data_IF_228898985850
#
_entry.id   IF_228898985850
#
_cell.length_a   1.000
_cell.length_b   1.000
_cell.length_c   1.000
_cell.angle_alpha   90.00
_cell.angle_beta   90.00
_cell.angle_gamma   90.00
#
_symmetry.space_group_name_H-M   'P 1'
#
loop_
_entity.id
_entity.type
_entity.pdbx_description
1 polymer ?
#
# COMPACT_ATOMS: atom_id res chain seq x y z
N UNK A 1 -1.63 -18.87 22.56
CA UNK A 1 -2.05 -18.42 23.71
C UNK A 1 -1.71 -17.17 24.10
N UNK A 2 -2.62 -15.71 24.22
CA UNK A 2 -2.30 -14.68 24.80
C UNK A 2 -2.15 -14.75 26.25
N UNK A 3 -1.23 -13.71 26.90
CA UNK A 3 -1.09 -13.70 28.14
C UNK A 3 -1.51 -11.99 28.38
N UNK A 4 -1.41 -11.17 27.44
CA UNK A 4 -1.56 -9.76 27.40
C UNK A 4 -2.93 -9.61 28.23
N UNK A 5 -3.20 -8.16 29.02
CA UNK A 5 -4.41 -7.46 29.21
C UNK A 5 -4.84 -7.71 30.82
N UNK A 6 -5.89 -6.51 31.01
CA UNK A 6 -6.33 -7.07 32.31
C UNK A 6 -7.01 -8.14 33.11
N UNK A 7 -7.68 -8.54 31.67
CA UNK A 7 -8.23 -10.04 32.18
C UNK A 7 -7.33 -10.70 31.95
N UNK A 8 -5.89 -10.83 32.26
CA UNK A 8 -5.12 -11.95 32.05
C UNK A 8 -4.45 -11.60 33.07
N UNK A 9 -4.08 -10.48 33.97
CA UNK A 9 -3.09 -9.90 34.63
C UNK A 9 -3.67 -8.52 35.12
N UNK A 10 -4.82 -8.57 36.35
CA UNK A 10 -5.59 -7.37 36.85
C UNK A 10 -4.78 -6.01 37.63
N UNK A 11 -3.42 -6.60 37.83
CA UNK A 11 -2.78 -5.88 39.44
C UNK A 11 -2.46 -4.08 39.17
N UNK A 12 -1.98 -3.96 37.99
CA UNK A 12 -1.74 -2.52 37.38
C UNK A 12 -2.31 -1.83 36.13
N UNK A 13 -3.47 -2.60 36.19
CA UNK A 13 -4.44 -1.89 35.00
C UNK A 13 -4.95 -0.23 34.27
N UNK A 14 -4.83 -0.14 35.36
CA UNK A 14 -5.32 1.31 35.89
C UNK A 14 -4.36 2.78 34.91
N UNK A 15 -3.05 1.90 35.32
CA UNK A 15 -1.74 3.01 35.10
C UNK A 15 -1.93 3.10 33.30
N UNK A 16 -2.32 2.01 32.68
CA UNK A 16 -2.14 1.47 31.04
C UNK A 16 -3.63 1.87 30.30
N UNK A 17 -4.71 2.61 31.18
CA UNK A 17 -5.44 2.83 30.61
C UNK A 17 -5.95 4.64 31.00
N UNK A 18 -5.06 4.85 31.75
CA UNK A 18 -5.13 6.18 31.83
C UNK A 18 -3.55 6.70 30.28
N UNK A 19 -4.73 7.11 29.20
CA UNK A 19 -4.15 7.75 28.40
C UNK A 19 -4.22 9.19 28.68
N UNK A 20 -3.14 10.23 29.40
CA UNK A 20 -3.28 11.44 29.42
C UNK A 20 -2.31 12.19 28.20
N UNK A 21 -2.03 11.64 27.39
CA UNK A 21 -1.19 12.00 26.14
C UNK A 21 0.00 12.46 26.31
N UNK A 22 0.56 12.39 28.09
CA UNK A 22 1.98 12.31 28.50
C UNK A 22 2.69 10.73 28.21
N UNK A 23 3.57 10.67 27.64
CA UNK A 23 4.59 9.62 27.74
C UNK A 23 4.55 9.52 29.57
N UNK A 24 4.48 8.12 29.81
CA UNK A 24 4.18 7.57 31.28
C UNK A 24 5.68 8.42 32.04
N UNK A 25 5.76 8.97 33.23
CA UNK A 25 6.36 9.42 34.03
C UNK A 25 7.67 8.16 33.63
N UNK A 26 8.21 8.85 32.59
CA UNK A 26 10.24 7.89 32.81
C UNK A 26 10.91 8.73 33.69
N UNK A 27 11.56 7.58 34.38
CA UNK A 27 12.30 8.47 34.81
C UNK A 27 14.12 8.80 34.18
N UNK A 28 13.31 9.17 32.74
CA UNK A 28 13.99 10.08 31.97
C UNK A 28 12.89 11.10 31.32
N UNK A 29 13.84 12.36 31.16
CA UNK A 29 13.13 13.57 30.61
C UNK A 29 12.89 13.09 29.00
N UNK A 30 11.86 13.16 29.33
CA UNK A 30 11.15 13.19 26.99
C UNK A 30 11.57 13.98 26.59
N UNK A 31 12.18 15.22 27.15
CA UNK A 31 12.60 16.41 26.46
C UNK A 31 13.95 15.91 25.82
N UNK A 32 14.47 15.09 26.33
CA UNK A 32 15.84 14.47 26.19
C UNK A 32 15.87 13.61 24.60
N UNK A 33 14.85 12.89 24.69
CA UNK A 33 14.70 12.09 23.56
C UNK A 33 13.79 12.57 22.32
N UNK A 34 13.05 13.81 22.39
CA UNK A 34 12.41 14.76 21.65
C UNK A 34 13.95 15.76 20.86
N UNK A 35 14.44 16.04 21.66
CA UNK A 35 15.97 17.08 21.57
C UNK A 35 16.91 15.96 20.54
N UNK A 36 16.85 14.79 20.66
CA UNK A 36 17.93 13.96 20.26
C UNK A 36 17.17 14.30 18.76
N UNK A 37 15.96 13.56 18.76
CA UNK A 37 15.09 13.06 17.51
C UNK A 37 15.47 14.67 16.64
N UNK A 38 15.46 15.96 16.95
CA UNK A 38 15.39 17.46 16.41
C UNK A 38 16.84 17.09 16.17
N UNK A 39 17.82 17.16 16.77
CA UNK A 39 19.75 17.47 16.33
C UNK A 39 19.47 16.04 14.84
N UNK A 40 18.78 14.82 15.01
CA UNK A 40 18.86 14.11 13.79
C UNK A 40 18.09 14.40 12.64
N UNK A 41 16.73 14.91 12.88
CA UNK A 41 16.29 15.67 12.06
C UNK A 41 16.83 16.60 10.88
N UNK A 42 17.08 17.58 11.70
CA UNK A 42 18.19 18.65 11.36
C UNK A 42 19.31 18.76 10.84
N UNK A 43 20.23 17.54 10.88
CA UNK A 43 21.53 17.23 10.60
C UNK A 43 21.27 16.47 9.52
N UNK A 44 20.32 15.37 9.65
CA UNK A 44 20.26 14.14 8.21
C UNK A 44 19.98 14.53 7.31
N UNK A 45 21.00 13.90 6.16
CA UNK A 45 21.18 13.98 4.89
C UNK A 45 19.78 13.45 4.14
N UNK A 46 19.52 14.34 2.78
CA UNK A 46 18.22 13.83 2.11
C UNK A 46 18.00 12.57 1.75
N UNK A 47 17.14 12.08 1.56
CA UNK A 47 17.08 10.23 1.28
C UNK A 47 17.68 9.65 0.23
N UNK A 48 17.82 11.12 -1.18
CA UNK A 48 18.63 10.42 -1.97
C UNK A 48 18.67 11.57 -3.02
N UNK A 49 18.48 11.75 -4.78
CA UNK A 49 18.51 12.53 -5.39
C UNK A 49 18.03 11.37 -6.54
N UNK A 50 16.74 12.55 -7.30
CA UNK A 50 16.41 12.23 -8.39
C UNK A 50 18.17 12.09 -9.33
N UNK A 51 18.38 11.09 -10.43
CA UNK A 51 19.35 11.43 -11.33
C UNK A 51 19.07 12.12 -12.43
N UNK A 52 19.79 12.93 -13.13
CA UNK A 52 19.69 13.45 -14.02
C UNK A 52 19.42 12.72 -14.99
N UNK A 53 18.83 12.90 -16.39
CA UNK A 53 18.43 12.29 -17.75
C UNK A 53 19.76 12.10 -18.15
N UNK A 54 20.69 10.91 -18.27
CA UNK A 54 21.76 10.33 -19.01
C UNK A 54 21.97 10.38 -20.60
N UNK A 55 20.77 10.97 -21.08
CA UNK A 55 20.83 11.11 -22.37
C UNK A 55 20.92 12.59 -22.87
N UNK A 56 21.72 12.82 -24.07
CA UNK A 56 21.39 14.19 -24.22
C UNK A 56 20.40 14.38 -24.43
N UNK A 57 19.51 13.96 -25.18
CA UNK A 57 17.85 14.21 -25.50
C UNK A 57 16.95 14.68 -24.34
N UNK A 58 17.23 13.57 -23.47
CA UNK A 58 16.36 13.48 -22.13
C UNK A 58 17.33 15.10 -21.25
N UNK A 59 18.74 15.56 -21.66
CA UNK A 59 18.71 16.83 -20.49
C UNK A 59 18.39 17.77 -21.37
N UNK A 60 18.28 17.98 -22.34
CA UNK A 60 17.73 19.01 -23.30
C UNK A 60 16.12 19.28 -23.10
N UNK A 61 15.59 18.36 -23.13
CA UNK A 61 13.99 18.40 -22.46
C UNK A 61 13.82 18.14 -21.42
N UNK A 62 14.66 18.13 -20.65
CA UNK A 62 14.24 18.54 -19.25
C UNK A 62 14.78 19.78 -19.00
N UNK A 63 16.23 20.45 -19.45
CA UNK A 63 16.36 21.61 -18.87
C UNK A 63 15.50 22.75 -20.04
N UNK A 64 14.96 22.79 -20.98
CA UNK A 64 13.68 23.07 -21.33
C UNK A 64 12.50 23.39 -20.45
N UNK A 65 12.22 22.21 -20.03
CA UNK A 65 10.42 22.60 -19.06
C UNK A 65 10.91 22.93 -17.59
N UNK A 66 11.85 22.82 -16.93
CA UNK A 66 12.67 23.50 -15.89
C UNK A 66 12.91 25.20 -16.34
N UNK A 67 13.13 25.57 -17.30
CA UNK A 67 12.77 27.23 -17.88
C UNK A 67 11.58 27.79 -17.99
N UNK A 68 10.72 26.76 -18.34
CA UNK A 68 9.29 27.51 -18.30
C UNK A 68 8.61 27.27 -17.04
N UNK A 69 9.15 26.48 -16.10
CA UNK A 69 9.05 26.83 -14.71
C UNK A 69 8.41 25.50 -14.04
N UNK A 70 8.49 24.37 -14.93
CA UNK A 70 8.22 22.91 -14.84
C UNK A 70 9.42 22.08 -14.04
N UNK A 71 8.10 21.50 -12.80
CA UNK A 71 8.98 20.61 -12.01
C UNK A 71 8.92 19.09 -12.16
N UNK A 72 9.85 18.92 -13.47
CA UNK A 72 10.06 17.37 -14.26
C UNK A 72 10.35 16.63 -13.37
N UNK A 73 11.47 16.75 -12.29
CA UNK A 73 11.94 15.74 -11.40
C UNK A 73 11.11 15.47 -10.19
N UNK A 74 9.96 15.75 -10.28
CA UNK A 74 8.44 15.82 -8.91
C UNK A 74 8.17 14.23 -9.52
N UNK A 75 7.64 14.41 -10.91
CA UNK A 75 6.81 13.72 -11.86
C UNK A 75 8.15 11.94 -11.80
N UNK A 76 9.57 12.51 -12.51
CA UNK A 76 10.42 11.44 -12.15
C UNK A 76 10.31 10.78 -10.94
N UNK A 77 10.41 11.44 -9.46
CA UNK A 77 10.42 10.91 -8.61
C UNK A 77 9.28 10.12 -8.03
N UNK A 78 8.31 10.52 -8.60
CA UNK A 78 6.75 10.00 -8.55
C UNK A 78 6.53 8.66 -8.85
N UNK A 79 7.34 8.36 -10.35
CA UNK A 79 6.96 7.66 -11.29
C UNK A 79 8.27 6.67 -10.59
N UNK A 80 9.50 6.83 -10.22
CA UNK A 80 10.37 5.85 -9.22
C UNK A 80 9.52 5.48 -8.17
N UNK A 81 8.90 5.93 -7.41
CA UNK A 81 8.11 5.55 -6.18
C UNK A 81 6.86 4.28 -6.98
N UNK A 82 6.26 4.60 -7.86
CA UNK A 82 5.36 3.65 -8.59
C UNK A 82 5.80 3.00 -8.89
N UNK A 83 6.91 2.80 -9.50
CA UNK A 83 7.90 1.55 -10.19
C UNK A 83 8.45 0.79 -9.21
N UNK A 84 8.43 1.32 -8.13
CA UNK A 84 9.02 0.27 -6.38
C UNK A 84 7.95 -0.12 -5.85
N UNK A 85 6.95 0.24 -6.12
CA UNK A 85 5.22 -0.30 -5.12
C UNK A 85 4.86 -1.45 -6.34
N UNK A 86 4.76 -1.15 -7.06
CA UNK A 86 4.24 -2.33 -8.46
C UNK A 86 5.08 -3.25 -8.31
N UNK A 87 6.80 -3.57 -8.34
CA UNK A 87 7.38 -4.70 -7.93
C UNK A 87 6.92 -5.37 -6.69
N UNK A 88 7.28 -4.00 -5.34
CA UNK A 88 6.29 -4.91 -4.47
C UNK A 88 4.89 -5.58 -4.30
N UNK A 89 4.05 -4.86 -5.20
CA UNK A 89 2.80 -5.76 -4.87
C UNK A 89 3.04 -6.88 -5.73
N UNK A 90 3.65 -7.10 -6.71
CA UNK A 90 3.89 -8.46 -7.87
C UNK A 90 4.18 -9.12 -6.40
N UNK A 91 5.49 -9.12 -5.40
CA UNK A 91 5.76 -9.69 -4.71
C UNK A 91 5.06 -10.12 -3.60
N UNK A 92 4.20 -9.59 -3.23
CA UNK A 92 2.86 -9.85 -2.11
C UNK A 92 1.97 -10.50 -2.29
N UNK A 93 1.49 -10.47 -3.60
CA UNK A 93 0.80 -11.51 -4.47
C UNK A 93 1.55 -12.57 -4.71
N UNK A 94 2.82 -13.07 -4.95
CA UNK A 94 3.50 -13.95 -4.96
C UNK A 94 3.17 -14.72 -3.31
N UNK A 95 3.33 -14.09 -2.78
CA UNK A 95 3.60 -14.48 -1.02
C UNK A 95 2.14 -15.09 -0.91
N UNK A 96 1.04 -14.26 -1.11
CA UNK A 96 -0.31 -14.44 -0.61
C UNK A 96 -0.62 -15.84 -1.37
N UNK A 97 -0.60 -16.01 -2.75
CA UNK A 97 -1.11 -17.25 -3.44
C UNK A 97 -0.20 -18.44 -2.84
N UNK A 98 1.19 -18.20 -2.59
CA UNK A 98 1.82 -19.29 -1.93
C UNK A 98 1.21 -19.75 -0.34
N UNK A 99 0.88 -18.81 0.25
CA UNK A 99 -0.37 -18.63 1.66
C UNK A 99 -1.59 -19.71 1.14
N UNK A 100 -2.30 -19.26 0.62
CA UNK A 100 -3.29 -19.86 -0.19
C UNK A 100 -3.26 -20.79 -0.70
N UNK A 101 -2.12 -20.98 -1.78
CA UNK A 101 -2.18 -23.01 -1.74
C UNK A 101 -1.71 -23.55 -0.52
N UNK A 102 -1.30 -23.34 0.63
CA UNK A 102 -0.50 -24.20 1.79
C UNK A 102 -2.55 -23.99 2.66
N UNK A 103 -2.91 -22.78 2.60
CA UNK A 103 -3.92 -22.55 3.94
C UNK A 103 -5.45 -22.74 3.60
N UNK A 104 -5.75 -22.23 1.91
CA UNK A 104 -7.22 -22.02 1.72
C UNK A 104 -7.96 -23.62 1.62
N UNK A 105 -9.16 -23.25 2.43
CA UNK A 105 -10.15 -24.62 2.35
C UNK A 105 -11.42 -24.23 1.99
N UNK A 106 -11.44 -23.32 1.08
CA UNK A 106 -12.60 -22.99 -0.09
C UNK A 106 -13.57 -22.06 1.06
N UNK A 107 -13.54 -21.83 1.92
CA UNK A 107 -14.15 -20.98 2.97
C UNK A 107 -14.96 -19.37 1.90
N UNK A 108 -13.15 -19.05 1.45
CA UNK A 108 -13.35 -17.79 0.85
C UNK A 108 -13.51 -18.24 -0.19
N UNK A 109 -14.95 -17.05 -1.65
CA UNK A 109 -15.28 -16.74 -2.04
C UNK A 109 -13.84 -16.73 -3.30
N UNK A 110 -12.73 -16.53 -2.98
CA UNK A 110 -11.15 -16.04 -3.48
C UNK A 110 -10.86 -16.75 -4.09
N UNK A 111 -10.44 -17.62 -5.00
CA UNK A 111 -9.73 -18.42 -5.80
C UNK A 111 -7.91 -18.02 -6.09
N UNK A 112 -7.17 -18.85 -6.28
CA UNK A 112 -5.78 -18.36 -6.63
C UNK A 112 -5.49 -17.71 -7.67
N UNK A 113 -6.50 -18.59 -8.87
CA UNK A 113 -6.28 -18.11 -10.12
C UNK A 113 -6.65 -16.34 -9.95
N UNK A 114 -7.70 -15.77 -9.45
CA UNK A 114 -8.32 -14.20 -9.31
C UNK A 114 -6.89 -13.55 -8.95
N UNK A 115 -6.19 -14.06 -7.83
CA UNK A 115 -4.39 -13.56 -7.40
C UNK A 115 -3.60 -13.56 -7.98
N UNK A 116 -3.96 -14.57 -9.13
CA UNK A 116 -2.80 -14.59 -10.04
C UNK A 116 -2.92 -13.55 -11.15
N UNK A 117 -3.88 -13.22 -11.56
CA UNK A 117 -4.76 -12.38 -12.30
C UNK A 117 -3.85 -10.73 -12.05
N UNK A 118 -4.62 -10.51 -10.28
CA UNK A 118 -4.29 -9.31 -10.18
C UNK A 118 -2.86 -9.54 -10.21
N UNK A 119 -1.85 -10.30 -9.63
CA UNK A 119 -0.50 -10.70 -10.04
C UNK A 119 0.19 -10.17 -11.57
N UNK A 120 -0.34 -10.19 -12.01
CA UNK A 120 0.28 -10.42 -13.77
C UNK A 120 -0.11 -8.67 -14.08
N UNK A 121 -1.78 -8.58 -13.32
CA UNK A 121 -1.88 -7.20 -14.05
C UNK A 121 -0.73 -5.90 -13.45
N UNK A 122 -0.29 -5.88 -11.95
CA UNK A 122 0.65 -5.98 -11.05
C UNK A 122 1.75 -5.41 -12.21
N UNK A 123 2.55 -6.77 -12.30
CA UNK A 123 3.78 -6.78 -13.64
C UNK A 123 3.36 -6.07 -15.20
N UNK A 124 1.99 -6.02 -15.29
CA UNK A 124 1.63 -4.94 -16.37
C UNK A 124 2.04 -3.46 -15.88
N UNK A 125 1.82 -3.46 -15.16
CA UNK A 125 1.66 -1.61 -14.66
C UNK A 125 3.70 -1.81 -14.05
N UNK A 126 3.95 -2.41 -13.53
CA UNK A 126 5.58 -2.50 -13.52
C UNK A 126 6.10 -1.57 -14.77
N UNK A 127 5.72 -2.55 -16.11
CA UNK A 127 6.42 -2.13 -16.88
C UNK A 127 5.92 -1.10 -18.06
N UNK A 128 4.55 -0.34 -17.60
CA UNK A 128 4.01 0.86 -17.82
C UNK A 128 4.73 2.14 -17.20
N UNK A 129 4.92 1.66 -16.05
CA UNK A 129 5.61 3.21 -15.36
C UNK A 129 7.28 3.11 -15.87
N UNK A 130 7.54 1.91 -16.07
CA UNK A 130 8.96 1.86 -16.63
C UNK A 130 9.01 2.42 -18.22
N UNK A 131 8.30 2.29 -18.58
CA UNK A 131 8.15 3.06 -20.31
C UNK A 131 7.72 4.37 -19.95
N UNK A 132 6.88 4.59 -19.30
CA UNK A 132 6.60 5.83 -18.69
C UNK A 132 8.37 6.92 -18.25
N UNK A 133 9.27 6.29 -17.19
CA UNK A 133 10.34 7.19 -17.22
C UNK A 133 11.03 6.59 -17.93
N UNK A 134 11.55 5.77 -18.92
CA UNK A 134 12.63 5.69 -20.23
C UNK A 134 11.50 6.93 -20.96
N UNK A 135 10.56 6.99 -21.23
CA UNK A 135 9.78 8.04 -22.42
C UNK A 135 10.31 9.54 -21.91
N UNK A 136 10.44 9.93 -20.86
CA UNK A 136 10.72 11.48 -19.94
C UNK A 136 12.45 11.19 -19.80
N UNK A 137 12.91 10.26 -20.53
CA UNK A 137 14.64 10.32 -20.46
C UNK A 137 14.92 9.96 -19.04
N UNK A 138 14.41 9.48 -17.97
CA UNK A 138 14.72 8.72 -16.92
C UNK A 138 15.47 7.27 -17.14
N UNK A 139 16.21 6.60 -15.89
CA UNK A 139 16.20 5.26 -16.17
C UNK A 139 15.49 4.49 -14.84
N UNK A 140 14.61 3.64 -15.51
CA UNK A 140 14.02 2.71 -14.61
C UNK A 140 14.26 1.93 -13.45
N UNK A 141 15.84 1.98 -13.60
CA UNK A 141 16.36 1.32 -13.12
C UNK A 141 17.15 1.71 -11.51
N UNK A 142 17.20 3.54 -11.40
CA UNK A 142 17.42 3.99 -10.84
C UNK A 142 16.54 4.27 -9.61
N UNK A 143 17.05 4.32 -7.94
CA UNK A 143 16.49 4.01 -7.13
C UNK A 143 16.29 6.22 -6.88
N UNK A 144 15.20 6.24 -6.56
CA UNK A 144 15.20 7.87 -6.37
C UNK A 144 14.92 8.00 -4.78
N UNK A 145 14.22 8.95 -4.38
CA UNK A 145 13.95 9.46 -3.00
C UNK A 145 12.51 8.96 -2.24
N UNK A 146 11.79 8.83 -3.01
CA UNK A 146 10.27 8.44 -3.23
C UNK A 146 11.06 6.46 -3.37
N UNK A 147 11.57 5.99 -4.33
CA UNK A 147 11.47 4.96 -4.68
C UNK A 147 12.42 3.95 -3.35
N UNK A 148 12.92 4.66 -3.10
CA UNK A 148 13.60 4.33 -1.89
C UNK A 148 12.26 4.23 0.05
N UNK A 149 11.72 5.40 0.00
CA UNK A 149 10.75 5.09 0.68
C UNK A 149 9.45 4.29 0.68
N UNK A 150 9.15 4.12 -0.45
CA UNK A 150 8.25 2.78 -0.46
C UNK A 150 8.44 1.78 -0.38
N UNK A 151 9.99 1.46 -0.79
CA UNK A 151 10.40 0.01 0.09
C UNK A 151 10.69 0.47 0.86
N UNK A 152 10.87 1.01 1.78
CA UNK A 152 10.41 0.71 3.59
C UNK A 152 9.54 0.62 3.90
N UNK A 153 8.36 1.57 3.54
CA UNK A 153 6.96 1.71 3.29
C UNK A 153 6.23 0.04 3.30
N UNK A 154 6.57 -0.29 1.96
CA UNK A 154 6.65 -1.48 2.26
C UNK A 154 6.66 -2.93 2.77
N UNK A 155 8.37 -2.92 3.48
CA UNK A 155 8.87 -3.65 4.42
C UNK A 155 7.79 -4.73 4.86
N UNK A 156 6.64 -3.64 5.56
CA UNK A 156 6.00 -4.09 6.79
C UNK A 156 5.28 -5.06 6.40
N UNK A 157 4.74 -4.80 5.34
CA UNK A 157 3.91 -5.59 4.59
C UNK A 157 4.27 -6.52 4.23
N UNK A 158 5.02 -7.11 3.46
CA UNK A 158 6.12 -8.17 3.16
C UNK A 158 5.98 -9.07 4.23
N UNK A 159 6.41 -8.03 5.77
CA UNK A 159 6.95 -9.22 6.42
C UNK A 159 5.23 -9.97 7.04
N UNK A 160 4.39 -9.01 7.09
CA UNK A 160 3.08 -9.71 7.35
C UNK A 160 2.44 -11.12 6.55
N UNK A 161 3.11 -10.71 4.95
CA UNK A 161 2.17 -12.00 4.33
C UNK A 161 3.09 -12.62 4.41
N UNK A 162 4.31 -13.14 4.48
CA UNK A 162 5.30 -13.76 4.53
C UNK A 162 5.88 -14.33 5.78
N UNK A 163 5.59 -13.70 7.01
CA UNK A 163 5.52 -14.60 8.19
C UNK A 163 4.44 -15.40 7.88
N UNK A 164 4.53 -16.89 8.24
CA UNK A 164 4.29 -18.40 8.39
C UNK A 164 2.98 -18.57 9.54
N UNK A 165 2.80 -17.41 10.58
CA UNK A 165 2.44 -17.42 11.57
C UNK A 165 1.19 -16.67 11.42
N UNK A 166 0.67 -15.68 10.44
CA UNK A 166 -0.53 -14.98 10.09
C UNK A 166 -0.96 -15.82 9.37
N UNK A 167 -2.45 -15.62 9.78
CA UNK A 167 -3.69 -16.05 8.77
C UNK A 167 -3.93 -15.45 7.30
N UNK A 168 -4.44 -15.98 6.28
CA UNK A 168 -5.14 -15.35 5.40
C UNK A 168 -6.10 -14.29 5.46
N UNK A 169 -6.70 -14.11 6.57
CA UNK A 169 -7.03 -12.96 7.17
C UNK A 169 -6.38 -11.59 7.29
N UNK A 170 -5.29 -11.74 8.30
CA UNK A 170 -4.59 -11.02 8.48
C UNK A 170 -2.99 -10.51 7.29
N UNK A 171 -3.01 -11.39 6.39
CA UNK A 171 -2.75 -11.34 5.33
C UNK A 171 -3.09 -10.53 4.28
N UNK A 172 -4.80 -10.56 4.09
CA UNK A 172 -5.67 -9.81 3.01
C UNK A 172 -5.39 -8.72 3.89
N UNK A 173 -5.46 -8.39 5.11
CA UNK A 173 -5.35 -6.80 5.90
C UNK A 173 -4.47 -6.53 4.97
N UNK A 174 -2.76 -6.54 5.05
CA UNK A 174 -2.00 -6.12 4.70
C UNK A 174 -1.75 -6.00 3.05
N UNK A 175 -2.48 -6.93 2.37
CA UNK A 175 -2.82 -6.31 1.21
C UNK A 175 -3.60 -5.46 0.93
N UNK A 176 -5.04 -5.31 1.71
CA UNK A 176 -6.30 -3.82 1.83
C UNK A 176 -4.77 -3.28 1.93
N UNK A 177 -4.02 -2.81 2.46
CA UNK A 177 -3.24 -1.55 2.74
C UNK A 177 -2.25 -0.86 1.61
N UNK A 178 -1.96 -2.21 1.43
CA UNK A 178 -1.20 -2.32 -0.29
C UNK A 178 -2.24 -1.04 -1.50
N UNK A 179 -3.29 -2.07 -1.35
CA UNK A 179 -4.19 -1.45 -2.29
C UNK A 179 -4.56 0.04 -2.40
N UNK A 180 -5.28 -0.09 -1.09
CA UNK A 180 -5.29 1.53 -0.76
C UNK A 180 -4.41 3.08 -1.04
N UNK A 181 -2.97 2.17 -0.86
CA UNK A 181 -1.66 3.29 -1.05
C UNK A 181 -1.84 3.07 -2.48
N UNK A 182 -1.90 2.22 -3.59
CA UNK A 182 -1.72 1.88 -5.12
C UNK A 182 -3.16 2.76 -5.14
N UNK A 183 -4.15 2.60 -5.47
CA UNK A 183 -5.10 3.64 -5.82
C UNK A 183 -4.73 4.94 -5.75
N UNK A 184 -4.18 5.41 -4.17
CA UNK A 184 -4.12 7.23 -4.14
C UNK A 184 -2.02 7.26 -4.71
N UNK A 185 -1.33 6.67 -5.22
CA UNK A 185 -0.31 6.46 -6.03
C UNK A 185 -0.50 6.95 -7.71
N UNK A 186 -1.54 6.14 -8.01
CA UNK A 186 -2.05 5.94 -9.51
C UNK A 186 -3.15 7.27 -9.40
N UNK A 187 -3.64 8.30 -8.69
CA UNK A 187 -4.48 9.15 -8.94
C UNK A 187 -3.31 10.31 -8.52
N UNK A 188 -2.08 10.34 -8.05
CA UNK A 188 -1.21 11.25 -7.37
C UNK A 188 -0.48 11.31 -9.36
N UNK A 189 -0.08 10.35 -9.73
CA UNK A 189 0.73 10.33 -10.96
C UNK A 189 -0.36 11.12 -12.05
N UNK A 190 -1.55 10.64 -12.21
CA UNK A 190 -2.64 11.42 -13.20
C UNK A 190 -2.48 12.82 -12.85
N UNK A 191 -2.84 13.10 -11.78
CA UNK A 191 -2.52 14.87 -11.38
C UNK A 191 -1.15 14.93 -12.00
N UNK A 192 -0.18 14.88 -12.06
CA UNK A 192 1.40 15.35 -11.91
C UNK A 192 1.09 15.23 -13.42
N UNK A 193 0.86 14.17 -13.91
CA UNK A 193 0.77 13.93 -15.67
C UNK A 193 0.03 15.27 -16.96
N UNK A 194 -1.13 15.10 -15.57
CA UNK A 194 -2.02 16.59 -16.31
C UNK A 194 -0.89 18.17 -16.45
N UNK A 195 -0.68 18.37 -14.73
CA UNK A 195 -0.10 19.43 -14.86
C UNK A 195 1.37 19.59 -15.84
N UNK A 196 1.80 18.41 -16.26
CA UNK A 196 3.14 18.50 -17.45
C UNK A 196 2.06 18.00 -18.96
N UNK A 197 1.32 18.00 -19.21
CA UNK A 197 0.53 18.00 -20.55
C UNK A 197 0.67 16.62 -20.56
N UNK A 198 1.14 15.64 -20.44
CA UNK A 198 0.98 13.92 -20.70
C UNK A 198 0.23 13.21 -21.33
N UNK A 199 -0.28 13.57 -22.26
CA UNK A 199 -1.94 12.88 -22.72
C UNK A 199 -1.59 11.36 -22.76
N UNK A 200 -0.26 10.75 -23.35
CA UNK A 200 -0.69 9.39 -23.32
C UNK A 200 -0.03 8.56 -21.89
N UNK A 201 0.86 9.33 -21.07
CA UNK A 201 0.57 8.97 -19.59
C UNK A 201 -0.63 9.11 -18.91
N UNK A 202 -1.26 10.07 -19.22
CA UNK A 202 -2.75 10.03 -18.31
C UNK A 202 -3.66 8.97 -18.77
N UNK A 203 -4.10 8.68 -19.98
CA UNK A 203 -4.40 7.30 -20.43
C UNK A 203 -3.79 6.43 -19.84
N UNK A 204 -2.28 5.98 -20.16
CA UNK A 204 -2.24 4.74 -19.95
C UNK A 204 -2.71 4.51 -18.26
N UNK A 205 -2.11 5.50 -17.28
CA UNK A 205 -2.35 5.62 -15.90
C UNK A 205 -4.14 4.98 -15.36
N UNK A 206 -4.60 5.48 -16.05
CA UNK A 206 -6.14 5.87 -16.11
C UNK A 206 -6.64 4.67 -16.16
N UNK A 207 -6.05 4.11 -17.22
CA UNK A 207 -6.58 2.49 -17.36
C UNK A 207 -5.59 1.50 -15.72
N UNK A 208 -4.56 1.60 -15.74
CA UNK A 208 -4.32 1.26 -14.22
C UNK A 208 -4.95 1.51 -13.30
N UNK A 209 -5.20 2.42 -12.81
CA UNK A 209 -5.91 3.32 -11.98
C UNK A 209 -7.58 2.27 -12.11
N UNK A 210 -7.88 2.03 -12.81
CA UNK A 210 -9.44 1.39 -13.13
C UNK A 210 -8.99 -0.20 -12.61
N UNK A 211 -8.04 -0.96 -12.97
CA UNK A 211 -7.53 -2.01 -12.53
C UNK A 211 -7.51 -1.88 -11.75
N UNK A 212 -7.22 -1.13 -10.38
CA UNK A 212 -6.49 -1.44 -9.25
C UNK A 212 -7.87 -0.76 -8.12
N UNK A 213 -8.92 -0.08 -8.86
CA UNK A 213 -9.97 0.00 -7.59
C UNK A 213 -10.69 -0.88 -8.14
N UNK A 214 -10.56 -2.21 -9.09
CA UNK A 214 -11.31 -3.57 -9.63
C UNK A 214 -10.49 -4.71 -8.02
N UNK A 215 -9.30 -4.14 -7.79
CA UNK A 215 -8.59 -5.24 -6.88
C UNK A 215 -8.29 -4.53 -5.54
N UNK A 216 -8.62 -3.63 -5.29
CA UNK A 216 -9.18 -3.11 -4.00
C UNK A 216 -10.74 -3.59 -3.29
N UNK A 217 -11.46 -3.84 -4.15
CA UNK A 217 -12.82 -4.25 -4.25
C UNK A 217 -12.79 -5.20 -3.79
N UNK A 218 -12.42 -6.26 -4.49
CA UNK A 218 -11.90 -7.73 -4.51
C UNK A 218 -11.16 -7.91 -3.26
N UNK A 219 -10.20 -7.56 -2.97
CA UNK A 219 -9.47 -7.97 -1.91
C UNK A 219 -10.30 -7.17 -0.39
N UNK A 220 -10.86 -5.93 -0.48
CA UNK A 220 -11.57 -5.61 0.62
C UNK A 220 -13.24 -6.85 1.02
N UNK A 221 -13.54 -7.31 -0.11
CA UNK A 221 -14.56 -8.37 -0.14
C UNK A 221 -14.00 -9.53 0.76
N UNK A 222 -12.68 -10.25 0.16
CA UNK A 222 -12.11 -11.19 0.55
C UNK A 222 -12.08 -10.84 2.46
N UNK A 223 -11.77 -10.00 2.31
CA UNK A 223 -10.66 -9.44 3.69
C UNK A 223 -12.39 -9.26 4.87
N UNK A 224 -13.23 -9.10 4.02
CA UNK A 224 -14.50 -8.96 4.88
C UNK A 224 -15.24 -10.39 5.49
N UNK A 225 -14.84 -11.31 4.10
CA UNK A 225 -15.19 -12.68 4.30
C UNK A 225 -14.57 -13.24 5.13
N UNK A 226 -12.99 -13.35 5.11
CA UNK A 226 -12.52 -13.43 6.53
C UNK A 226 -12.38 -13.60 7.53
N UNK A 227 -12.81 -12.39 8.01
CA UNK A 227 -13.55 -11.73 9.58
C UNK A 227 -14.73 -12.02 9.76
N UNK A 228 -15.74 -12.42 8.63
CA UNK A 228 -16.83 -13.16 8.99
C UNK A 228 -17.95 -11.62 9.03
N UNK A 229 -17.63 -10.71 8.22
CA UNK A 229 -18.67 -9.56 7.98
C UNK A 229 -19.28 -10.10 6.99
N UNK A 230 -20.91 -10.56 7.10
CA UNK A 230 -21.99 -10.49 5.60
C UNK A 230 -21.83 -9.27 5.17
N UNK A 231 -21.85 -9.66 3.70
CA UNK A 231 -22.44 -8.43 2.91
C UNK A 231 -23.81 -8.03 2.95
N UNK A 232 -23.51 -6.49 3.13
CA UNK A 232 -24.88 -5.89 3.48
C UNK A 232 -26.34 -6.23 2.74
N UNK A 233 -27.15 -7.52 3.01
CA UNK A 233 -27.91 -7.51 1.98
C UNK A 233 -28.50 -8.79 2.19
N UNK A 234 -28.85 -9.71 3.03
CA UNK A 234 -29.12 -11.57 3.25
C UNK A 234 -29.30 -11.54 4.62
N UNK A 235 -30.39 -10.17 5.19
CA UNK A 235 -31.20 -10.56 5.90
C UNK A 235 -32.52 -11.60 6.05
N UNK A 236 -31.91 -13.23 6.09
CA UNK A 236 -32.69 -14.09 6.05
C UNK A 236 -34.18 -13.80 6.50
N UNK A 237 -35.24 -13.31 5.86
CA UNK A 237 -36.26 -13.63 5.70
C UNK A 237 -37.28 -15.03 5.92
N UNK A 238 -36.57 -15.74 6.76
CA UNK A 238 -37.54 -17.29 6.97
C UNK A 238 -37.68 -17.74 8.49
N UNK A 239 -38.63 -16.79 8.98
CA UNK A 239 -38.91 -16.99 10.70
C UNK A 239 -40.33 -16.43 10.85
N UNK A 240 -41.50 -17.32 10.64
CA UNK A 240 -42.15 -17.27 11.63
C UNK A 240 -44.07 -17.25 11.10
N UNK A 241 -43.96 -18.11 10.20
CA UNK A 241 -45.48 -18.38 9.91
C UNK A 241 -45.82 -19.97 10.09
N UNK A 242 -45.96 -20.14 11.37
CA UNK A 242 -46.66 -21.73 11.58
C UNK A 242 -47.00 -21.80 13.40
N UNK A 243 -48.40 -21.17 13.82
CA UNK A 243 -49.33 -22.31 14.31
C UNK A 243 -49.77 -21.62 15.16
N UNK A 244 -51.32 -20.91 15.27
CA UNK A 244 -52.42 -21.12 15.72
C UNK A 244 -53.65 -20.72 15.29
N UNK A 245 -54.24 -22.01 14.89
CA UNK A 245 -55.70 -22.08 14.74
C UNK A 245 -56.61 -23.03 15.02
N UNK A 246 -57.41 -22.66 15.83
CA UNK A 246 -58.24 -23.75 16.67
C UNK A 246 -58.13 -24.85 17.83
N UNK A 247 -58.95 -24.43 19.12
CA UNK A 247 -59.93 -25.64 19.17
C UNK A 247 -61.69 -25.35 18.37
#
# INVERSE_FOLDING_TARGET
MNRTGIQMSPFDSRAMQNFEGGAPDAYFDDSGIANLRNDYIVSADTLGSVPLPATVTGAVQTGLSMLKGDRPHILLDKLGERLAFERTGTRLYDALITKCEAMLDGTLSMGVEDLREIRDDEARHFLTVARAIEAMGGDATSQTPSADLAGVESMGLVQVVTDPRTTIAQSLHAILTAELADQAGWEALIALAEEHEQSEMINDFTIALDEERGHLLMVQSWYEEAIGISPVGEHDTTGDESDERTP
#
